data_IF_186827698874
#
_entry.id   IF_186827698874
#
_cell.length_a   1.000
_cell.length_b   1.000
_cell.length_c   1.000
_cell.angle_alpha   90.00
_cell.angle_beta   90.00
_cell.angle_gamma   90.00
#
_symmetry.space_group_name_H-M   'P 1'
#
loop_
_entity.id
_entity.type
_entity.pdbx_description
1 polymer ?
#
# COMPACT_ATOMS: atom_id res chain seq x y z
N UNK A 1 -4.98 22.27 4.64
CA UNK A 1 -5.23 20.60 4.64
C UNK A 1 -6.13 20.13 5.69
N UNK A 2 -7.04 19.44 5.95
CA UNK A 2 -7.76 18.94 7.32
C UNK A 2 -6.51 18.36 7.44
N UNK A 3 -6.96 17.88 8.92
CA UNK A 3 -6.50 17.19 9.62
C UNK A 3 -7.07 16.11 9.95
N UNK A 4 -6.12 14.88 9.95
CA UNK A 4 -6.59 13.55 10.54
C UNK A 4 -6.22 13.21 11.57
N UNK A 5 -7.79 12.51 12.14
CA UNK A 5 -7.09 12.51 13.68
C UNK A 5 -7.32 10.51 13.88
N UNK A 6 -5.70 10.41 14.26
CA UNK A 6 -6.37 8.55 14.50
C UNK A 6 -6.48 8.27 15.83
N UNK A 7 -7.04 7.02 16.26
CA UNK A 7 -6.73 6.32 17.33
C UNK A 7 -5.80 6.56 18.27
N UNK A 8 -5.31 6.44 19.54
CA UNK A 8 -4.03 6.88 19.88
C UNK A 8 -3.90 5.20 20.46
N UNK A 9 -4.20 4.50 20.38
CA UNK A 9 -3.80 2.78 19.99
C UNK A 9 -3.13 2.46 18.89
N UNK A 10 -3.84 3.03 17.90
CA UNK A 10 -3.58 2.56 16.05
C UNK A 10 -2.31 3.54 16.03
N UNK A 11 -2.30 4.63 16.44
CA UNK A 11 -1.15 5.43 16.49
C UNK A 11 0.00 4.84 17.60
N UNK A 12 -0.36 4.03 18.20
CA UNK A 12 0.98 3.68 18.82
C UNK A 12 1.72 2.17 18.32
N UNK A 13 1.13 1.69 17.96
CA UNK A 13 0.95 0.20 16.77
C UNK A 13 1.57 0.73 15.55
N UNK A 14 1.22 1.99 14.99
CA UNK A 14 1.68 2.28 13.66
C UNK A 14 3.43 2.99 13.77
N UNK A 15 3.60 3.91 14.83
CA UNK A 15 4.67 3.95 15.38
C UNK A 15 6.06 2.65 15.78
N UNK A 16 5.12 2.23 16.48
CA UNK A 16 6.09 0.78 16.21
C UNK A 16 6.53 0.08 15.06
N UNK A 17 6.12 0.15 14.48
CA UNK A 17 5.57 -0.50 13.01
C UNK A 17 6.61 0.46 12.32
N UNK A 18 6.62 1.72 11.72
CA UNK A 18 7.10 2.52 11.21
C UNK A 18 8.59 2.55 11.67
N UNK A 19 9.25 2.46 12.93
CA UNK A 19 10.16 2.71 13.19
C UNK A 19 10.67 0.68 13.31
N UNK A 20 10.10 -0.13 13.35
CA UNK A 20 10.58 -1.61 13.14
C UNK A 20 11.08 -1.71 11.36
N UNK A 21 10.32 -0.97 10.56
CA UNK A 21 10.39 -1.31 9.19
C UNK A 21 11.49 -0.22 8.92
N UNK A 22 12.01 0.32 9.62
CA UNK A 22 13.13 0.99 8.98
C UNK A 22 12.85 2.84 8.55
N UNK A 23 11.31 2.90 8.69
CA UNK A 23 11.18 4.24 8.12
C UNK A 23 11.69 5.29 9.02
N UNK A 24 12.09 6.73 8.27
CA UNK A 24 12.61 7.92 9.04
C UNK A 24 11.85 8.80 9.72
N UNK A 25 10.36 8.49 9.81
CA UNK A 25 9.21 9.19 10.38
C UNK A 25 7.84 8.03 10.22
N UNK A 26 7.01 8.31 11.44
CA UNK A 26 5.48 7.88 11.15
C UNK A 26 4.74 8.70 9.75
N UNK A 27 5.24 9.84 9.89
CA UNK A 27 4.57 10.91 8.27
C UNK A 27 5.01 10.24 6.89
N UNK A 28 6.15 9.65 6.94
CA UNK A 28 6.81 9.01 5.48
C UNK A 28 6.16 7.33 5.64
N UNK A 29 5.79 6.68 6.52
CA UNK A 29 5.33 5.63 6.46
C UNK A 29 3.80 5.60 6.36
N UNK A 30 3.01 6.30 6.81
CA UNK A 30 1.45 7.05 6.37
C UNK A 30 1.30 7.33 4.62
N UNK A 31 2.62 7.92 4.20
CA UNK A 31 2.25 8.68 3.17
C UNK A 31 2.60 7.15 2.28
N UNK A 32 3.59 6.61 2.54
CA UNK A 32 3.76 5.42 1.94
C UNK A 32 2.82 4.28 1.69
N UNK A 33 2.05 4.42 2.87
CA UNK A 33 1.10 3.19 2.95
C UNK A 33 -0.10 3.98 2.09
N UNK A 34 -0.43 5.02 2.33
CA UNK A 34 -1.77 5.87 1.39
C UNK A 34 -1.40 5.62 -0.44
N UNK A 35 -0.47 5.92 -0.56
CA UNK A 35 0.33 5.83 -2.05
C UNK A 35 0.20 4.32 -2.51
N UNK A 36 0.82 3.40 -2.10
CA UNK A 36 0.29 1.77 -1.90
C UNK A 36 -0.76 1.73 -2.06
N UNK A 37 -2.29 1.92 -1.38
CA UNK A 37 -3.21 1.52 -1.15
C UNK A 37 -3.65 2.34 -2.54
N UNK A 38 -3.42 3.62 -2.61
CA UNK A 38 -3.94 4.25 -3.88
C UNK A 38 -3.77 3.67 -5.27
N UNK A 39 -2.21 3.62 -5.36
CA UNK A 39 -1.72 2.55 -6.54
C UNK A 39 -2.72 1.32 -6.79
N UNK A 40 -3.49 0.48 -5.49
CA UNK A 40 -4.09 -0.64 -5.87
C UNK A 40 -5.59 -0.16 -6.61
N UNK A 41 -6.17 0.75 -5.97
CA UNK A 41 -7.29 1.28 -6.29
C UNK A 41 -7.19 1.74 -8.04
N UNK A 42 -5.88 2.79 -8.12
CA UNK A 42 -6.07 3.01 -9.67
C UNK A 42 -5.34 1.83 -10.51
N UNK A 43 -4.89 0.65 -10.07
CA UNK A 43 -4.68 -0.71 -11.18
C UNK A 43 -5.48 -1.64 -10.89
N UNK A 44 -7.01 -1.44 -11.07
CA UNK A 44 -7.96 -2.48 -11.57
C UNK A 44 -7.33 -3.12 -13.25
N UNK A 45 -6.31 -2.62 -13.90
CA UNK A 45 -6.12 -3.21 -15.39
C UNK A 45 -4.73 -4.40 -15.26
N UNK A 46 -3.82 -3.46 -14.42
CA UNK A 46 -2.43 -4.42 -14.65
C UNK A 46 -2.83 -5.97 -14.29
N UNK A 47 -3.10 -6.68 -13.27
CA UNK A 47 -3.48 -8.21 -12.94
C UNK A 47 -4.01 -8.81 -13.99
N UNK A 48 -5.63 -7.85 -14.36
CA UNK A 48 -6.27 -8.28 -15.56
C UNK A 48 -5.39 -8.77 -17.40
N UNK A 49 -4.47 -7.79 -17.40
CA UNK A 49 -3.58 -7.56 -18.68
C UNK A 49 -2.55 -8.44 -18.66
N UNK A 50 -2.17 -8.85 -17.24
CA UNK A 50 -0.97 -9.79 -17.25
C UNK A 50 -1.48 -11.36 -17.10
N UNK A 51 -2.28 -11.68 -15.98
CA UNK A 51 -3.49 -12.95 -16.50
C UNK A 51 -3.82 -13.20 -18.04
N UNK A 52 -4.15 -12.33 -18.64
CA UNK A 52 -4.11 -12.58 -20.01
C UNK A 52 -2.75 -12.42 -20.90
N UNK A 53 -1.92 -12.41 -20.70
CA UNK A 53 -0.89 -12.64 -21.21
C UNK A 53 -0.35 -13.84 -21.03
N UNK A 54 -0.08 -13.94 -19.55
CA UNK A 54 -0.05 -15.03 -19.31
C UNK A 54 -0.31 -16.89 -19.67
N UNK A 55 -1.91 -16.73 -19.76
CA UNK A 55 -2.85 -17.46 -20.31
C UNK A 55 -2.35 -17.68 -21.68
N UNK A 56 -2.47 -16.37 -22.35
CA UNK A 56 -1.67 -16.34 -24.11
C UNK A 56 -0.64 -16.96 -24.20
N UNK A 57 0.25 -17.18 -23.16
CA UNK A 57 1.51 -17.73 -23.63
C UNK A 57 1.48 -19.19 -22.98
N UNK A 58 0.23 -19.82 -22.41
CA UNK A 58 0.40 -21.08 -21.86
C UNK A 58 0.95 -21.40 -20.58
N UNK A 59 1.56 -20.42 -19.71
CA UNK A 59 2.18 -20.45 -18.62
C UNK A 59 1.04 -20.55 -17.13
N UNK A 60 -0.04 -20.20 -17.63
CA UNK A 60 -1.65 -20.44 -16.72
C UNK A 60 -2.76 -20.96 -17.23
N UNK A 61 -3.38 -21.86 -16.98
CA UNK A 61 -4.57 -22.42 -17.37
C UNK A 61 -6.06 -21.88 -17.30
#
# INVERSE_FOLDING_TARGET
MPKITIDPLVYSEAKWAAESLGYSSLEEFVHHVIEKELSKLASPEEDAAIDRRLKGLGYIK
#
